data_IF_373528315600
#
_entry.id   IF_373528315600
#
_cell.length_a   1.000
_cell.length_b   1.000
_cell.length_c   1.000
_cell.angle_alpha   90.00
_cell.angle_beta   90.00
_cell.angle_gamma   90.00
#
_symmetry.space_group_name_H-M   'P 1'
#
loop_
_entity.id
_entity.type
_entity.pdbx_description
1 polymer ?
#
# COMPACT_ATOMS: atom_id res chain seq x y z
N UNK A 1 -14.63 26.92 6.07
CA UNK A 1 -13.29 26.21 6.52
C UNK A 1 -12.28 26.23 5.59
N UNK A 2 -11.11 26.20 6.09
CA UNK A 2 -10.16 26.75 4.96
C UNK A 2 -9.85 25.55 3.97
N UNK A 3 -9.96 25.77 2.42
CA UNK A 3 -9.81 24.71 1.55
C UNK A 3 -8.28 24.29 2.16
N UNK A 4 -8.28 23.01 2.46
CA UNK A 4 -7.17 22.15 3.39
C UNK A 4 -6.85 21.76 1.66
N UNK A 5 -7.51 20.99 0.51
CA UNK A 5 -7.56 20.67 -0.82
C UNK A 5 -6.30 21.52 -1.68
N UNK A 6 -6.19 22.53 -1.45
CA UNK A 6 -5.15 23.22 -2.20
C UNK A 6 -4.05 23.62 -1.93
N UNK A 7 -3.27 23.11 -0.45
CA UNK A 7 -2.32 23.19 0.24
C UNK A 7 -2.09 21.45 -0.14
N UNK A 8 -2.99 20.48 0.05
CA UNK A 8 -2.74 19.22 0.35
C UNK A 8 -2.17 18.96 -1.50
N UNK A 9 -2.09 19.41 -2.43
CA UNK A 9 -1.52 19.57 -4.04
C UNK A 9 -0.88 20.27 -4.20
N UNK A 10 -0.39 21.45 -3.64
CA UNK A 10 0.89 22.05 -3.96
C UNK A 10 0.67 22.92 -4.89
N UNK A 11 -0.51 23.19 -4.97
CA UNK A 11 -0.88 24.04 -6.85
C UNK A 11 -1.01 25.27 -6.11
N UNK A 12 -0.27 26.57 -6.07
CA UNK A 12 -0.56 28.14 -5.55
C UNK A 12 1.26 28.57 -5.98
N UNK A 13 1.95 27.48 -6.10
CA UNK A 13 3.17 29.07 -6.08
C UNK A 13 4.26 28.83 -7.25
N UNK A 14 3.97 28.80 -7.98
CA UNK A 14 4.47 29.36 -9.77
C UNK A 14 5.07 30.49 -9.63
N UNK A 15 6.60 30.25 -8.68
CA UNK A 15 8.08 31.39 -8.88
C UNK A 15 7.77 32.32 -9.80
N UNK A 16 7.80 33.97 -9.04
CA UNK A 16 8.17 34.95 -9.94
C UNK A 16 9.27 35.64 -8.93
N UNK A 17 10.41 35.29 -8.94
CA UNK A 17 11.56 36.32 -8.12
C UNK A 17 11.18 37.73 -8.80
N UNK A 18 11.13 38.64 -7.77
CA UNK A 18 11.48 40.34 -8.09
C UNK A 18 11.49 40.95 -6.58
N UNK A 19 12.57 41.69 -7.01
CA UNK A 19 13.24 42.30 -5.53
C UNK A 19 12.88 42.98 -4.71
N UNK A 20 12.99 42.84 -3.67
CA UNK A 20 12.58 43.82 -2.26
C UNK A 20 12.78 45.28 -2.64
N UNK A 21 12.17 45.96 -1.99
CA UNK A 21 12.17 47.35 -1.56
C UNK A 21 10.94 48.15 -1.12
N UNK A 22 11.52 48.17 0.36
CA UNK A 22 10.39 48.51 1.22
C UNK A 22 9.37 49.89 1.08
N UNK A 23 8.23 50.28 1.24
CA UNK A 23 7.40 51.15 1.48
C UNK A 23 5.78 50.80 2.34
N UNK A 24 6.06 50.91 3.46
CA UNK A 24 4.86 51.61 4.06
C UNK A 24 3.33 50.52 3.85
N UNK A 25 2.95 50.33 5.05
CA UNK A 25 1.38 49.82 5.52
C UNK A 25 -0.09 49.26 4.53
N UNK A 26 -0.47 48.59 5.11
CA UNK A 26 -1.88 48.86 5.16
C UNK A 26 -2.40 47.36 3.53
N UNK A 27 -2.14 46.14 3.35
CA UNK A 27 -3.03 45.21 3.16
C UNK A 27 -3.38 44.29 3.95
N UNK A 28 -4.61 44.23 4.28
CA UNK A 28 -5.26 43.49 5.18
C UNK A 28 -5.20 42.06 3.99
N UNK A 29 -4.96 40.76 4.24
CA UNK A 29 -5.60 39.11 4.20
C UNK A 29 -6.40 39.52 3.28
N UNK A 30 -6.71 39.34 1.96
CA UNK A 30 -8.02 39.13 0.49
C UNK A 30 -8.29 37.89 0.98
N UNK A 31 -8.86 37.47 1.87
CA UNK A 31 -9.93 36.12 2.40
C UNK A 31 -10.97 36.02 0.60
N UNK A 32 -10.36 35.30 0.03
CA UNK A 32 -10.92 34.81 -1.30
C UNK A 32 -12.35 34.31 -0.52
N UNK A 33 -13.84 35.13 -0.62
CA UNK A 33 -14.78 34.21 -0.15
C UNK A 33 -15.31 33.69 -1.72
N UNK A 34 -15.16 32.52 -1.39
CA UNK A 34 -15.95 31.64 -2.46
C UNK A 34 -16.86 32.02 -2.82
N UNK A 35 -17.23 32.89 -4.10
CA UNK A 35 -18.51 33.39 -4.25
C UNK A 35 -19.67 32.74 -4.73
N UNK A 36 -20.51 32.61 -3.87
CA UNK A 36 -21.82 31.84 -4.08
C UNK A 36 -22.64 32.12 -5.36
N UNK A 37 -22.92 31.46 -6.97
CA UNK A 37 -23.48 31.75 -7.64
C UNK A 37 -24.59 31.03 -8.11
N UNK A 38 -25.80 31.52 -8.44
CA UNK A 38 -26.85 31.02 -8.86
C UNK A 38 -26.67 30.18 -10.32
N UNK A 39 -26.40 28.83 -10.32
CA UNK A 39 -26.42 28.55 -11.52
C UNK A 39 -27.47 27.76 -12.10
N UNK A 40 -27.85 27.77 -13.82
CA UNK A 40 -29.08 27.18 -14.60
C UNK A 40 -28.61 25.46 -14.11
N UNK A 41 -29.58 25.21 -13.53
CA UNK A 41 -29.36 23.49 -13.52
C UNK A 41 -29.06 22.68 -15.17
N UNK A 42 -29.58 23.16 -15.85
CA UNK A 42 -29.75 22.78 -17.51
C UNK A 42 -28.09 23.11 -17.86
N UNK A 43 -27.12 23.95 -17.13
CA UNK A 43 -25.95 23.81 -17.50
C UNK A 43 -24.75 23.32 -16.50
N UNK A 44 -25.09 22.62 -16.01
CA UNK A 44 -24.63 22.02 -14.50
C UNK A 44 -24.82 20.13 -15.29
N UNK A 45 -23.25 19.50 -15.41
CA UNK A 45 -23.35 18.16 -15.57
C UNK A 45 -22.85 17.34 -14.56
N UNK A 46 -23.51 16.21 -14.28
CA UNK A 46 -22.92 14.71 -13.37
C UNK A 46 -21.30 14.87 -13.19
N UNK A 47 -20.81 14.50 -12.33
CA UNK A 47 -19.08 14.36 -12.67
C UNK A 47 -19.01 13.23 -13.37
N UNK A 48 -18.35 12.81 -14.36
CA UNK A 48 -17.90 11.26 -14.99
C UNK A 48 -17.17 10.64 -14.01
N UNK A 49 -16.42 11.16 -12.73
CA UNK A 49 -15.22 10.35 -12.48
C UNK A 49 -16.50 10.14 -10.60
N UNK A 50 -17.75 10.64 -10.81
CA UNK A 50 -18.24 9.90 -9.55
C UNK A 50 -18.58 8.35 -9.70
N UNK A 51 -18.21 7.37 -8.71
CA UNK A 51 -18.49 6.48 -9.10
C UNK A 51 -20.05 5.80 -8.23
N UNK A 52 -20.69 6.45 -7.67
CA UNK A 52 -21.50 6.34 -7.20
C UNK A 52 -22.87 6.24 -8.35
N UNK A 53 -23.05 5.05 -8.43
CA UNK A 53 -23.80 4.67 -9.43
C UNK A 53 -25.40 4.37 -9.34
N UNK A 54 -25.11 4.03 -7.85
CA UNK A 54 -26.73 3.78 -7.27
C UNK A 54 -26.93 4.77 -6.45
N UNK A 55 -27.76 5.55 -6.45
CA UNK A 55 -28.76 6.41 -5.51
C UNK A 55 -29.77 5.83 -4.76
N UNK A 56 -30.31 5.91 -4.07
CA UNK A 56 -31.24 5.13 -3.30
C UNK A 56 -32.48 6.64 -3.39
N UNK A 57 -33.47 6.36 -3.83
CA UNK A 57 -34.48 7.36 -4.45
C UNK A 57 -35.46 7.86 -3.54
N UNK A 58 -35.89 7.04 -2.41
CA UNK A 58 -36.05 7.61 -1.12
C UNK A 58 -35.52 8.72 -0.56
N UNK A 59 -34.03 8.22 -0.32
CA UNK A 59 -33.17 9.33 0.39
C UNK A 59 -33.10 10.76 -0.23
N UNK A 60 -33.30 10.53 -1.52
CA UNK A 60 -33.24 11.67 -2.59
C UNK A 60 -34.48 12.56 -2.08
N UNK A 61 -35.70 11.45 -2.21
CA UNK A 61 -37.02 12.17 -1.72
C UNK A 61 -37.07 12.60 -0.61
N UNK A 62 -36.99 12.56 0.48
CA UNK A 62 -36.15 12.94 2.13
C UNK A 62 -35.68 14.31 1.53
N UNK A 63 -34.37 14.47 1.36
CA UNK A 63 -33.51 15.70 0.82
C UNK A 63 -34.05 16.79 0.01
N UNK A 64 -34.87 16.18 -1.04
CA UNK A 64 -36.05 17.43 -2.05
C UNK A 64 -37.07 17.37 -0.79
N UNK A 65 -37.78 17.12 -0.25
CA UNK A 65 -38.54 17.68 0.94
C UNK A 65 -37.91 18.53 1.41
N UNK A 66 -36.94 18.65 2.42
CA UNK A 66 -36.23 19.24 3.19
C UNK A 66 -35.50 20.41 2.10
N UNK A 67 -35.41 20.37 1.39
CA UNK A 67 -34.99 21.58 0.21
C UNK A 67 -35.94 22.42 0.12
N UNK A 68 -37.08 21.74 -0.22
CA UNK A 68 -38.55 22.53 -0.39
C UNK A 68 -38.78 23.29 0.77
N UNK A 69 -38.19 23.32 2.10
CA UNK A 69 -38.90 23.56 3.07
C UNK A 69 -37.75 24.52 3.50
N UNK A 70 -36.78 24.34 3.59
CA UNK A 70 -35.32 25.30 3.97
C UNK A 70 -34.83 25.64 3.00
N UNK A 71 -35.03 25.47 1.72
CA UNK A 71 -33.77 25.78 0.64
C UNK A 71 -32.84 25.03 1.03
N UNK A 72 -32.20 25.55 -0.33
CA UNK A 72 -30.52 24.53 -0.32
C UNK A 72 -29.52 25.45 0.67
N UNK A 73 -29.36 24.77 2.24
CA UNK A 73 -28.38 25.64 2.96
C UNK A 73 -27.06 25.86 2.41
N UNK A 74 -26.26 24.28 1.68
CA UNK A 74 -25.47 24.08 1.44
C UNK A 74 -24.92 23.98 -0.27
N UNK A 75 -24.35 25.48 -0.56
CA UNK A 75 -23.88 25.12 -2.25
C UNK A 75 -23.73 23.76 -3.18
N UNK A 76 -23.57 23.70 -3.89
CA UNK A 76 -23.47 22.58 -4.59
C UNK A 76 -21.67 23.01 -4.94
N UNK A 77 -20.86 22.10 -5.32
CA UNK A 77 -19.42 22.55 -5.94
C UNK A 77 -19.41 22.26 -7.47
N UNK A 78 -18.55 23.36 -7.96
CA UNK A 78 -18.89 22.72 -9.55
C UNK A 78 -17.63 23.57 -10.08
N UNK A 79 -17.14 22.75 -11.27
CA UNK A 79 -15.84 23.37 -12.00
C UNK A 79 -16.69 23.77 -13.64
N UNK A 80 -15.96 24.62 -13.80
CA UNK A 80 -16.03 25.70 -15.11
C UNK A 80 -15.35 24.42 -16.23
N UNK A 81 -15.78 24.21 -17.28
CA UNK A 81 -15.28 23.56 -18.30
C UNK A 81 -15.17 23.93 -19.75
N UNK A 82 -16.31 24.99 -19.76
CA UNK A 82 -16.53 25.56 -21.11
C UNK A 82 -17.47 26.32 -20.60
N UNK A 83 -17.01 27.91 -21.59
CA UNK A 83 -18.54 28.65 -21.24
C UNK A 83 -20.00 28.43 -21.34
N UNK A 84 -20.50 28.72 -19.72
CA UNK A 84 -21.64 28.17 -19.42
C UNK A 84 -21.37 26.60 -19.04
N UNK A 85 -20.47 26.24 -19.40
CA UNK A 85 -20.90 24.92 -18.76
C UNK A 85 -19.87 24.65 -17.51
N UNK A 86 -20.61 23.62 -16.75
CA UNK A 86 -20.62 23.32 -15.37
C UNK A 86 -20.13 21.97 -15.27
N UNK A 87 -19.80 20.97 -14.32
CA UNK A 87 -19.31 19.89 -13.84
C UNK A 87 -19.06 20.03 -12.59
N UNK A 88 -20.22 19.13 -11.84
CA UNK A 88 -20.40 18.64 -10.71
C UNK A 88 -19.30 18.22 -9.63
N UNK A 89 -18.52 19.23 -8.98
CA UNK A 89 -17.00 18.47 -7.89
C UNK A 89 -17.92 17.51 -6.99
N UNK A 90 -18.70 18.29 -6.08
CA UNK A 90 -19.59 17.68 -4.82
C UNK A 90 -20.93 18.22 -4.64
N UNK A 91 -21.70 17.26 -4.21
CA UNK A 91 -23.42 17.59 -4.10
C UNK A 91 -24.19 16.69 -4.86
N UNK A 92 -23.77 16.05 -5.40
CA UNK A 92 -24.64 15.67 -6.67
C UNK A 92 -26.24 15.04 -6.47
N UNK A 93 -26.65 14.42 -4.44
CA UNK A 93 -27.56 14.61 -3.94
C UNK A 93 -28.40 15.66 -4.20
N UNK A 94 -27.69 16.60 -3.69
CA UNK A 94 -28.56 17.91 -3.56
C UNK A 94 -29.16 18.50 -4.88
N UNK A 95 -27.57 18.21 -6.22
CA UNK A 95 -28.27 18.88 -7.68
C UNK A 95 -29.72 17.71 -7.98
N UNK A 96 -29.47 16.79 -7.35
CA UNK A 96 -30.71 15.64 -7.96
C UNK A 96 -31.90 16.05 -7.33
N UNK A 97 -31.77 16.22 -5.71
CA UNK A 97 -33.06 16.94 -5.37
C UNK A 97 -33.71 17.98 -5.76
N UNK A 98 -32.78 18.78 -5.76
CA UNK A 98 -33.08 20.36 -6.81
C UNK A 98 -33.73 20.18 -8.18
N UNK A 99 -32.78 19.08 -9.01
CA UNK A 99 -33.72 18.81 -10.22
C UNK A 99 -35.13 18.22 -10.21
N UNK A 100 -35.08 17.52 -9.28
CA UNK A 100 -36.32 16.38 -9.09
C UNK A 100 -37.63 17.40 -8.34
N UNK A 101 -37.27 18.60 -7.75
CA UNK A 101 -38.64 19.45 -7.01
C UNK A 101 -38.54 20.78 -8.44
N UNK A 102 -37.94 20.45 -9.77
CA UNK A 102 -38.07 21.46 -10.64
C UNK A 102 -37.58 22.79 -10.46
N UNK A 103 -36.15 23.22 -9.85
CA UNK A 103 -35.67 24.56 -9.90
C UNK A 103 -35.26 24.79 -11.15
N UNK A 104 -34.66 25.52 -11.17
CA UNK A 104 -33.79 26.42 -12.77
C UNK A 104 -32.70 26.36 -12.56
N UNK A 105 -32.28 26.61 -11.51
CA UNK A 105 -31.36 27.45 -10.72
C UNK A 105 -30.83 27.05 -9.12
N UNK A 106 -29.28 26.61 -9.04
CA UNK A 106 -29.07 26.13 -7.96
C UNK A 106 -28.05 27.06 -7.15
N UNK A 107 -27.62 27.42 -6.03
CA UNK A 107 -26.84 28.13 -5.68
C UNK A 107 -25.48 27.03 -5.46
N UNK A 108 -24.53 27.49 -6.03
CA UNK A 108 -23.01 26.53 -6.76
C UNK A 108 -21.87 27.81 -6.30
N UNK A 109 -20.56 27.11 -5.52
CA UNK A 109 -19.42 27.26 -5.68
C UNK A 109 -18.68 27.27 -6.57
N UNK A 110 -18.34 27.89 -7.64
CA UNK A 110 -17.14 27.66 -9.00
C UNK A 110 -15.63 27.29 -8.60
N UNK A 111 -15.46 26.15 -9.00
CA UNK A 111 -13.66 26.11 -8.37
C UNK A 111 -13.07 26.10 -9.95
N UNK A 112 -11.87 26.51 -10.16
CA UNK A 112 -11.18 26.81 -11.45
C UNK A 112 -10.48 25.06 -11.28
N UNK A 113 -10.85 24.06 -11.50
CA UNK A 113 -9.91 23.11 -11.40
C UNK A 113 -10.07 22.00 -12.72
N UNK A 114 -8.63 21.91 -13.38
CA UNK A 114 -8.31 21.28 -14.65
C UNK A 114 -8.85 19.99 -14.26
N UNK A 115 -8.80 18.61 -14.88
CA UNK A 115 -8.97 17.19 -15.21
C UNK A 115 -8.77 16.44 -13.88
N UNK A 116 -7.70 16.85 -13.83
CA UNK A 116 -6.65 15.97 -13.17
C UNK A 116 -7.70 16.20 -11.85
N UNK A 117 -7.29 17.37 -11.26
CA UNK A 117 -8.10 18.00 -10.18
C UNK A 117 -8.92 17.67 -9.66
N UNK A 118 -10.15 17.80 -10.74
CA UNK A 118 -11.33 17.24 -10.62
C UNK A 118 -11.46 15.82 -9.81
N UNK A 119 -10.60 14.86 -10.96
CA UNK A 119 -10.62 13.59 -10.62
C UNK A 119 -10.14 13.12 -9.18
N UNK A 120 -9.22 14.26 -8.85
CA UNK A 120 -8.71 14.06 -7.49
C UNK A 120 -8.88 13.95 -6.33
N UNK A 121 -10.49 15.40 -6.29
CA UNK A 121 -11.15 15.56 -5.29
C UNK A 121 -12.42 14.70 -5.66
N UNK A 122 -12.94 14.09 -6.26
CA UNK A 122 -13.49 12.85 -6.74
C UNK A 122 -13.44 11.64 -5.82
N UNK A 123 -11.86 11.08 -6.20
CA UNK A 123 -11.08 10.11 -5.11
C UNK A 123 -10.99 9.95 -3.92
N UNK A 124 -10.69 11.61 -3.40
CA UNK A 124 -9.90 11.67 -1.70
C UNK A 124 -11.66 12.02 -0.91
N UNK A 125 -12.47 12.50 -1.62
CA UNK A 125 -13.90 12.13 -1.02
C UNK A 125 -14.36 10.54 -1.25
N UNK A 126 -13.66 9.89 -2.15
CA UNK A 126 -14.31 8.74 -2.16
C UNK A 126 -13.83 7.47 -0.84
N UNK A 127 -12.16 8.63 -0.62
CA UNK A 127 -11.74 7.88 0.03
C UNK A 127 -11.55 8.39 1.76
N UNK A 128 -12.71 9.32 1.96
CA UNK A 128 -12.79 9.90 3.05
C UNK A 128 -14.62 9.23 3.48
N UNK A 129 -14.95 8.01 2.74
CA UNK A 129 -16.24 7.24 3.64
C UNK A 129 -15.65 6.22 4.35
N UNK A 130 -16.85 6.15 5.67
CA UNK A 130 -16.12 5.43 6.90
C UNK A 130 -15.93 3.91 6.29
N UNK A 131 -16.82 3.37 5.13
CA UNK A 131 -16.64 1.88 4.77
C UNK A 131 -15.46 1.50 4.07
N UNK A 132 -14.92 2.20 3.36
CA UNK A 132 -13.86 1.83 2.23
C UNK A 132 -13.00 0.23 2.73
N UNK A 133 -13.13 -0.56 1.69
CA UNK A 133 -12.58 -1.83 1.38
C UNK A 133 -11.06 -1.56 1.61
N UNK A 134 -10.68 -2.45 2.16
CA UNK A 134 -8.23 -2.33 2.02
C UNK A 134 -8.18 -2.16 0.57
N UNK A 135 -8.93 -3.30 -0.59
CA UNK A 135 -8.50 -2.68 -1.52
C UNK A 135 -9.23 -1.84 -2.29
N UNK A 136 -10.28 -1.14 -2.33
CA UNK A 136 -10.54 0.02 -2.44
C UNK A 136 -10.02 1.11 -2.18
N UNK A 137 -9.63 1.28 -1.02
CA UNK A 137 -8.61 2.42 -0.41
C UNK A 137 -7.12 2.28 -1.65
N UNK A 138 -6.67 0.70 -1.40
CA UNK A 138 -5.93 0.51 -2.38
C UNK A 138 -5.53 1.27 -3.99
N UNK A 139 -6.96 0.95 -4.55
CA UNK A 139 -6.87 1.11 -5.75
C UNK A 139 -7.40 2.84 -5.91
N UNK A 140 -7.74 3.33 -4.64
CA UNK A 140 -7.71 5.03 -5.12
C UNK A 140 -6.19 5.48 -4.50
N UNK A 141 -5.44 4.93 -3.75
CA UNK A 141 -3.86 5.26 -3.86
C UNK A 141 -3.18 5.39 -4.83
N UNK A 142 -3.59 4.35 -6.03
CA UNK A 142 -2.66 3.96 -7.02
C UNK A 142 -3.09 5.06 -8.09
N UNK A 143 -4.26 5.24 -7.90
CA UNK A 143 -5.07 6.29 -8.98
C UNK A 143 -4.48 7.79 -8.84
N UNK A 144 -4.68 7.78 -7.42
CA UNK A 144 -4.17 9.23 -7.22
C UNK A 144 -2.05 9.27 -7.63
N UNK A 145 -1.70 8.37 -6.94
CA UNK A 145 -0.41 8.21 -7.31
C UNK A 145 0.11 8.34 -8.88
N UNK A 146 -0.65 7.73 -9.71
CA UNK A 146 -0.63 7.67 -11.01
C UNK A 146 -0.96 9.34 -11.96
N UNK A 147 -2.31 9.78 -11.32
CA UNK A 147 -2.97 10.76 -11.80
C UNK A 147 -2.07 12.10 -11.52
N UNK A 148 -1.16 11.80 -10.36
CA UNK A 148 -0.11 13.44 -9.98
C UNK A 148 1.37 13.00 -10.19
N UNK A 149 1.45 11.84 -10.93
CA UNK A 149 3.05 10.94 -10.90
C UNK A 149 4.09 11.38 -9.26
N UNK A 150 3.08 10.93 -8.55
CA UNK A 150 3.35 11.23 -7.48
C UNK A 150 4.66 9.60 -6.73
N UNK A 151 5.19 10.15 -5.83
CA UNK A 151 5.59 8.99 -4.70
C UNK A 151 4.63 8.10 -3.85
N UNK A 152 5.21 7.58 -3.16
CA UNK A 152 4.30 6.71 -1.98
C UNK A 152 4.58 7.47 -1.02
N UNK A 153 5.61 8.47 -0.81
CA UNK A 153 5.67 9.27 0.42
C UNK A 153 5.05 10.55 0.10
N UNK A 154 5.47 11.18 -1.07
CA UNK A 154 4.19 12.19 -1.45
C UNK A 154 3.04 11.93 -1.15
N UNK A 155 2.52 11.48 -1.91
CA UNK A 155 1.07 10.85 -1.62
C UNK A 155 0.94 10.68 0.09
N UNK A 156 1.46 10.30 0.95
CA UNK A 156 1.41 9.91 2.42
C UNK A 156 1.45 10.98 3.34
N UNK A 157 2.49 11.68 2.62
CA UNK A 157 2.70 13.41 3.61
C UNK A 157 1.09 14.14 2.97
N UNK A 158 0.89 13.85 2.12
CA UNK A 158 -0.54 14.96 1.78
C UNK A 158 -1.75 14.26 2.19
N UNK A 159 -1.74 12.92 2.29
CA UNK A 159 -3.07 12.32 2.95
C UNK A 159 -2.89 12.27 4.62
N UNK A 160 -1.83 12.61 5.11
CA UNK A 160 -1.22 12.72 6.91
C UNK A 160 -1.10 11.31 6.77
N UNK A 161 -1.11 10.06 6.21
CA UNK A 161 -0.78 8.81 6.58
C UNK A 161 0.77 8.92 6.76
N UNK A 162 1.35 7.26 7.00
CA UNK A 162 2.63 6.88 6.94
C UNK A 162 2.74 6.41 5.43
N UNK A 163 3.85 6.81 4.82
CA UNK A 163 4.57 5.77 4.14
C UNK A 163 3.75 4.43 3.94
N UNK A 164 4.35 3.63 5.00
CA UNK A 164 4.66 2.08 4.98
C UNK A 164 3.29 1.89 5.12
N UNK A 165 2.31 2.74 5.56
CA UNK A 165 0.61 2.69 5.35
C UNK A 165 0.16 2.23 3.71
N UNK A 166 0.89 3.65 3.18
CA UNK A 166 0.40 3.64 1.80
C UNK A 166 0.94 2.30 0.67
N UNK A 167 2.39 1.86 1.18
CA UNK A 167 2.76 0.89 0.62
C UNK A 167 2.44 -0.47 1.12
N UNK A 168 1.54 -0.83 2.08
CA UNK A 168 0.79 -2.15 2.42
C UNK A 168 -0.35 -2.15 1.94
N UNK A 169 -1.17 -1.46 1.34
CA UNK A 169 -2.06 -1.12 0.71
C UNK A 169 -1.99 -1.22 -0.67
N UNK A 170 -0.91 -0.77 -1.34
CA UNK A 170 -0.94 -0.70 -2.60
C UNK A 170 0.01 -2.27 -2.48
N UNK A 171 0.41 -2.77 -1.77
CA UNK A 171 1.15 -4.41 -2.20
C UNK A 171 -0.22 -5.39 -2.21
N UNK A 172 -1.25 -5.04 -2.03
CA UNK A 172 -2.87 -6.09 -1.71
C UNK A 172 -2.76 -6.16 -3.48
N UNK A 173 -2.65 -4.97 -4.07
CA UNK A 173 -3.24 -5.44 -5.42
C UNK A 173 -2.41 -6.29 -6.01
N UNK A 174 -1.20 -6.37 -5.70
CA UNK A 174 -0.33 -7.29 -6.58
C UNK A 174 -1.12 -9.16 -6.03
N UNK A 175 -1.93 -9.09 -5.20
CA UNK A 175 -2.14 -10.53 -4.84
C UNK A 175 -3.63 -11.00 -6.18
N UNK A 176 -3.32 -12.39 -5.94
CA UNK A 176 -4.54 -12.82 -7.17
C UNK A 176 -5.96 -12.28 -6.75
N UNK A 177 -7.07 -12.37 -7.53
CA UNK A 177 -8.35 -11.91 -7.23
C UNK A 177 -8.82 -12.55 -6.60
N UNK A 178 -8.91 -14.20 -6.34
CA UNK A 178 -9.56 -15.18 -5.58
C UNK A 178 -9.34 -14.67 -4.14
N UNK A 179 -7.66 -14.00 -3.46
CA UNK A 179 -7.22 -13.60 -2.02
C UNK A 179 -7.60 -12.22 -1.87
N UNK A 180 -8.24 -11.25 -2.62
CA UNK A 180 -8.77 -10.05 -2.82
C UNK A 180 -10.31 -10.58 -2.54
N UNK A 181 -10.62 -11.38 -3.17
CA UNK A 181 -12.37 -11.60 -2.98
C UNK A 181 -12.55 -12.06 -1.62
N UNK A 182 -11.65 -13.04 -0.80
CA UNK A 182 -11.53 -13.66 0.38
C UNK A 182 -11.44 -12.17 1.55
N UNK A 183 -10.62 -11.44 1.59
CA UNK A 183 -10.98 -10.17 1.89
C UNK A 183 -11.45 -9.38 1.82
N UNK A 184 -12.19 -9.15 0.63
CA UNK A 184 -13.92 -8.66 0.51
C UNK A 184 -14.73 -9.22 1.55
N UNK A 185 -14.51 -10.07 1.49
CA UNK A 185 -15.80 -11.46 2.31
C UNK A 185 -15.18 -11.31 3.32
N UNK A 186 -14.25 -10.81 4.10
CA UNK A 186 -14.10 -11.05 5.27
C UNK A 186 -13.26 -12.48 5.95
N UNK A 187 -13.66 -13.34 5.45
CA UNK A 187 -12.56 -14.62 5.28
C UNK A 187 -11.18 -14.52 6.15
N UNK A 188 -10.45 -13.59 5.51
CA UNK A 188 -9.32 -13.01 6.13
C UNK A 188 -9.00 -11.43 6.38
N UNK A 189 -8.52 -10.97 7.40
CA UNK A 189 -7.60 -10.23 7.67
C UNK A 189 -6.48 -9.22 6.23
N UNK A 190 -6.37 -7.87 6.45
CA UNK A 190 -5.87 -7.51 5.65
C UNK A 190 -3.86 -8.06 6.00
N UNK A 191 -3.77 -8.42 7.37
CA UNK A 191 -2.47 -8.64 7.77
C UNK A 191 -2.22 -10.16 7.11
N UNK A 192 -3.18 -10.78 6.35
CA UNK A 192 -2.92 -12.14 6.17
C UNK A 192 -2.80 -11.76 5.23
N UNK A 193 -3.43 -11.35 3.94
CA UNK A 193 -3.48 -11.02 2.90
C UNK A 193 -1.52 -10.71 2.67
N UNK A 194 -1.44 -9.34 3.36
CA UNK A 194 0.20 -8.86 3.27
C UNK A 194 1.26 -10.19 3.36
N UNK A 195 0.93 -11.57 3.84
CA UNK A 195 1.59 -11.98 4.74
C UNK A 195 2.18 -13.25 3.23
N UNK A 196 0.78 -13.24 2.98
CA UNK A 196 1.04 -14.06 1.39
C UNK A 196 1.68 -13.40 0.45
N UNK A 197 1.79 -11.96 0.18
CA UNK A 197 2.44 -11.29 -1.04
C UNK A 197 4.07 -11.81 -1.12
N UNK A 198 5.22 -12.00 -0.18
CA UNK A 198 6.29 -12.88 -0.78
C UNK A 198 6.36 -14.12 -1.24
N UNK A 199 5.33 -15.15 -1.18
CA UNK A 199 5.39 -16.13 -2.36
C UNK A 199 5.03 -15.95 -3.52
N UNK A 200 5.96 -15.96 -4.14
CA UNK A 200 5.97 -15.58 -5.65
C UNK A 200 5.00 -16.13 -6.86
N UNK A 201 4.79 -17.79 -6.37
CA UNK A 201 3.55 -18.65 -6.85
C UNK A 201 2.55 -18.31 -6.31
N UNK A 202 1.22 -17.86 -7.13
CA UNK A 202 -0.16 -18.22 -7.21
C UNK A 202 -0.38 -19.55 -6.61
N UNK A 203 -0.15 -20.62 -7.31
CA UNK A 203 -0.89 -21.89 -6.69
C UNK A 203 -0.39 -22.09 -4.94
N UNK A 204 0.32 -21.42 -4.92
CA UNK A 204 1.21 -22.19 -3.11
C UNK A 204 0.40 -20.63 -2.57
N UNK A 205 0.35 -19.45 -3.00
CA UNK A 205 -0.61 -18.29 -2.62
C UNK A 205 -1.80 -18.86 -2.48
N UNK A 206 -2.39 -19.57 -3.20
CA UNK A 206 -3.88 -19.69 -2.90
C UNK A 206 -4.73 -21.17 -2.20
N UNK A 207 -3.39 -22.32 -2.08
CA UNK A 207 -3.14 -23.40 -1.55
C UNK A 207 -3.40 -22.61 0.05
N UNK A 208 -2.33 -21.72 0.83
CA UNK A 208 -1.66 -20.95 1.89
C UNK A 208 -3.34 -20.46 2.55
N UNK A 209 -3.94 -19.61 1.79
CA UNK A 209 -5.09 -19.27 1.76
C UNK A 209 -5.99 -20.33 2.11
N UNK A 210 -6.73 -21.28 1.50
CA UNK A 210 -7.32 -22.24 1.77
C UNK A 210 -7.16 -22.91 3.12
N UNK A 211 -5.70 -23.02 3.66
CA UNK A 211 -5.11 -23.54 4.97
C UNK A 211 -5.14 -22.37 5.61
N UNK A 212 -5.31 -21.38 5.90
CA UNK A 212 -5.54 -20.01 6.76
C UNK A 212 -7.12 -20.41 6.60
N UNK A 213 -7.98 -20.60 5.87
CA UNK A 213 -9.80 -20.46 5.79
C UNK A 213 -9.86 -21.90 6.48
N UNK A 214 -9.53 -23.02 6.04
CA UNK A 214 -9.83 -24.25 6.69
C UNK A 214 -9.23 -24.52 8.09
N UNK A 215 -8.27 -23.85 8.68
CA UNK A 215 -7.70 -24.15 10.37
C UNK A 215 -8.04 -22.75 10.97
N UNK A 216 -8.43 -21.82 9.85
CA UNK A 216 -8.49 -20.88 11.25
C UNK A 216 -7.53 -20.06 11.87
N UNK A 217 -6.11 -20.00 10.58
CA UNK A 217 -5.32 -19.61 11.13
C UNK A 217 -5.00 -18.15 11.88
N UNK A 218 -4.56 -17.94 12.72
CA UNK A 218 -4.14 -16.57 13.08
C UNK A 218 -3.47 -16.03 12.47
N UNK A 219 -2.66 -14.73 12.29
CA UNK A 219 -1.62 -14.10 11.92
C UNK A 219 -0.34 -14.35 12.01
N UNK A 220 0.07 -14.48 12.99
CA UNK A 220 1.24 -15.38 13.71
C UNK A 220 1.67 -16.49 12.98
N UNK A 221 0.44 -17.56 12.92
CA UNK A 221 0.60 -18.75 12.24
C UNK A 221 0.69 -18.49 10.73
N UNK A 222 0.43 -17.60 10.73
CA UNK A 222 0.26 -17.51 8.75
C UNK A 222 1.63 -17.14 8.72
N UNK A 223 1.93 -15.61 9.15
CA UNK A 223 3.56 -15.65 8.73
C UNK A 223 4.56 -16.90 8.94
N UNK A 224 4.42 -17.46 10.34
CA UNK A 224 5.09 -19.08 10.80
C UNK A 224 5.24 -19.68 9.46
N UNK A 225 3.62 -20.03 8.87
CA UNK A 225 3.64 -20.96 7.84
C UNK A 225 4.18 -20.37 6.75
N UNK A 226 4.47 -19.50 6.47
CA UNK A 226 4.98 -19.15 4.93
C UNK A 226 6.63 -18.86 5.32
N UNK A 227 7.30 -18.47 6.42
CA UNK A 227 8.35 -18.43 6.57
C UNK A 227 8.67 -20.05 6.49
N UNK A 228 8.40 -20.97 6.67
CA UNK A 228 8.52 -22.56 6.65
C UNK A 228 8.00 -22.51 5.37
N UNK A 229 7.63 -22.41 4.27
CA UNK A 229 7.12 -22.75 3.17
C UNK A 229 8.46 -21.86 2.14
N UNK A 230 8.98 -20.82 2.54
CA UNK A 230 10.08 -19.70 1.95
C UNK A 230 11.53 -20.64 2.06
N UNK A 231 12.02 -20.82 3.61
CA UNK A 231 12.79 -21.79 3.63
C UNK A 231 13.03 -23.25 2.96
N UNK A 232 12.08 -23.64 3.13
CA UNK A 232 11.81 -25.41 2.56
C UNK A 232 11.98 -24.79 0.65
N UNK A 233 11.73 -23.86 0.26
CA UNK A 233 11.99 -23.21 -1.06
C UNK A 233 13.53 -23.21 -1.37
N UNK A 234 14.15 -22.33 -0.75
CA UNK A 234 15.33 -22.40 -0.31
C UNK A 234 16.60 -23.54 -0.91
N UNK A 235 16.87 -23.53 -2.10
CA UNK A 235 17.94 -24.71 -2.22
C UNK A 235 18.68 -24.96 -0.83
N UNK A 236 18.58 -26.03 0.18
CA UNK A 236 19.34 -26.31 0.85
C UNK A 236 20.76 -26.47 0.46
N UNK A 237 21.63 -25.39 0.86
CA UNK A 237 23.27 -25.30 0.70
C UNK A 237 23.60 -27.13 0.74
N UNK A 238 23.74 -27.76 -0.39
CA UNK A 238 24.12 -28.89 -0.39
C UNK A 238 25.95 -28.38 0.45
N UNK A 239 25.88 -29.33 1.65
CA UNK A 239 27.07 -29.34 2.24
C UNK A 239 28.10 -29.83 1.20
N UNK A 240 29.23 -28.84 0.75
CA UNK A 240 29.67 -29.11 0.14
C UNK A 240 30.55 -30.90 0.33
N UNK A 241 29.84 -31.80 -0.32
CA UNK A 241 30.97 -33.00 -0.11
C UNK A 241 32.22 -32.91 -0.71
N UNK A 242 32.66 -32.73 0.56
CA UNK A 242 34.04 -32.56 0.67
C UNK A 242 34.79 -33.62 -0.75
N UNK A 243 34.87 -33.26 -1.81
CA UNK A 243 35.77 -34.25 -2.33
C UNK A 243 36.92 -34.89 -1.80
N UNK A 244 36.61 -36.38 -1.28
CA UNK A 244 37.66 -36.69 -0.70
C UNK A 244 38.22 -37.51 -1.55
N UNK A 245 39.64 -35.63 -1.81
CA UNK A 245 40.80 -36.28 -2.18
C UNK A 245 41.59 -37.75 -2.49
N UNK A 246 41.95 -38.80 -3.23
CA UNK A 246 42.10 -39.32 -2.61
C UNK A 246 43.82 -39.48 -2.62
N UNK A 247 43.91 -38.49 -2.17
CA UNK A 247 45.74 -38.39 -1.90
C UNK A 247 45.69 -38.84 -0.18
N UNK A 248 46.62 -39.33 -0.40
CA UNK A 248 46.98 -40.15 0.82
C UNK A 248 47.86 -39.24 1.78
N UNK A 249 48.12 -38.01 1.17
CA UNK A 249 48.76 -36.89 2.28
C UNK A 249 47.50 -36.24 3.05
N UNK A 250 46.20 -36.20 2.60
CA UNK A 250 45.24 -35.17 3.03
C UNK A 250 44.56 -36.65 3.99
N UNK A 251 44.70 -37.59 3.71
CA UNK A 251 43.98 -38.64 4.64
C UNK A 251 45.46 -38.82 5.78
N UNK A 252 46.49 -38.71 5.78
CA UNK A 252 47.48 -38.72 6.83
C UNK A 252 47.41 -36.99 7.28
N UNK A 253 47.24 -36.04 7.00
CA UNK A 253 47.08 -34.66 7.73
C UNK A 253 46.24 -34.49 8.60
N UNK A 254 44.87 -35.28 7.99
CA UNK A 254 43.86 -35.09 8.88
C UNK A 254 43.83 -36.15 10.01
N UNK A 255 44.96 -37.49 10.21
CA UNK A 255 45.40 -38.06 11.40
C UNK A 255 45.92 -37.66 12.06
N UNK A 256 47.23 -37.10 11.27
CA UNK A 256 47.79 -36.26 12.17
C UNK A 256 47.21 -35.16 13.38
N UNK A 257 46.14 -34.08 12.79
CA UNK A 257 45.61 -33.07 13.39
C UNK A 257 44.93 -33.80 14.62
N UNK A 258 44.12 -34.97 14.10
CA UNK A 258 43.28 -35.93 15.17
C UNK A 258 44.20 -35.89 16.26
N UNK A 259 45.39 -36.83 16.27
CA UNK A 259 46.06 -37.37 17.28
C UNK A 259 46.58 -35.90 17.86
N UNK A 260 46.67 -34.48 17.31
CA UNK A 260 47.28 -33.74 17.71
C UNK A 260 45.79 -32.74 18.62
N UNK A 261 44.75 -33.18 18.03
CA UNK A 261 43.27 -32.32 19.38
C UNK A 261 43.58 -33.59 20.45
N UNK A 262 43.97 -34.66 20.26
CA UNK A 262 43.89 -36.08 21.52
C UNK A 262 44.64 -35.28 22.47
N UNK A 263 46.11 -34.99 21.90
CA UNK A 263 47.20 -35.17 23.02
C UNK A 263 47.32 -33.18 23.42
N UNK A 264 46.67 -32.85 22.60
CA UNK A 264 45.87 -31.36 23.66
C UNK A 264 44.79 -31.20 24.70
N UNK A 265 44.21 -32.38 24.96
CA UNK A 265 43.07 -32.98 25.61
C UNK A 265 43.33 -33.32 26.99
N UNK A 266 44.85 -33.62 26.59
CA UNK A 266 45.61 -34.29 27.79
C UNK A 266 45.14 -36.16 28.04
N UNK A 267 45.06 -36.02 27.23
CA UNK A 267 45.50 -37.93 26.65
C UNK A 267 47.03 -38.28 26.15
N UNK A 268 47.67 -38.98 26.67
CA UNK A 268 49.00 -39.57 26.49
C UNK A 268 48.60 -40.80 25.40
N UNK A 269 49.11 -40.16 24.04
CA UNK A 269 48.87 -41.11 23.03
C UNK A 269 50.40 -41.13 22.01
N UNK A 270 50.73 -42.31 22.15
CA UNK A 270 52.37 -42.48 21.23
C UNK A 270 51.78 -42.91 19.78
N UNK A 271 52.60 -42.68 19.10
CA UNK A 271 52.25 -42.82 17.51
C UNK A 271 53.48 -43.01 16.81
N UNK A 272 53.38 -43.41 15.96
CA UNK A 272 54.51 -44.04 14.66
C UNK A 272 54.00 -44.22 13.91
N UNK A 273 55.01 -43.65 12.76
CA UNK A 273 54.30 -43.20 11.35
C UNK A 273 55.58 -44.53 10.49
N UNK A 274 54.89 -45.00 9.38
CA UNK A 274 56.04 -45.79 8.78
C UNK A 274 55.43 -45.69 7.21
N UNK A 275 56.37 -45.31 6.42
CA UNK A 275 56.23 -45.56 4.79
C UNK A 275 56.61 -46.76 4.28
N UNK A 276 55.77 -47.52 3.31
CA UNK A 276 56.37 -48.68 2.45
C UNK A 276 55.83 -48.31 1.18
N UNK A 277 55.90 -48.88 0.35
CA UNK A 277 56.33 -48.89 -1.19
C UNK A 277 54.75 -48.76 -1.66
N UNK A 278 54.09 -49.47 -1.15
CA UNK A 278 52.26 -49.61 -1.48
C UNK A 278 51.32 -48.87 -0.64
N UNK A 279 52.21 -48.62 0.77
CA UNK A 279 51.00 -47.97 1.87
C UNK A 279 51.51 -47.22 3.11
N UNK A 280 50.80 -46.68 4.24
CA UNK A 280 51.49 -45.85 5.30
C UNK A 280 50.79 -47.09 6.09
N UNK A 281 51.64 -46.96 7.10
CA UNK A 281 51.28 -47.31 7.98
C UNK A 281 51.51 -46.36 9.57
N UNK A 282 50.45 -46.16 10.34
CA UNK A 282 50.35 -45.68 11.82
C UNK A 282 50.13 -46.24 12.61
N UNK A 283 50.89 -46.68 13.17
CA UNK A 283 50.85 -47.44 14.66
C UNK A 283 50.60 -46.32 16.02
N UNK A 284 49.22 -46.40 16.52
CA UNK A 284 49.02 -45.60 17.52
C UNK A 284 48.44 -46.28 18.65
N UNK A 285 49.38 -46.25 20.09
CA UNK A 285 49.11 -46.34 21.13
C UNK A 285 48.89 -45.86 22.27
N UNK A 286 47.19 -46.23 22.67
CA UNK A 286 46.90 -45.16 23.68
C UNK A 286 46.73 -46.26 25.26
N UNK A 287 47.77 -45.47 26.71
CA UNK A 287 47.73 -46.35 27.54
C UNK A 287 46.29 -46.52 28.24
N UNK A 288 45.98 -47.69 28.56
CA UNK A 288 44.41 -47.58 29.68
C UNK A 288 45.07 -47.19 30.96
N UNK A 289 43.87 -46.15 31.23
CA UNK A 289 44.11 -45.64 33.15
C UNK A 289 43.94 -47.16 34.13
N UNK A 290 45.08 -47.43 34.32
CA UNK A 290 45.05 -47.94 35.68
C UNK A 290 44.67 -47.50 37.10
#
# INVERSE_FOLDING_TARGET
MKNTFSRLFGFGDKESEFELQDESHEEIDKKVYEEIQEIPIVNITPNRYQPRTVFDDARIDELALTIRTHGLIQPIVVRQYEDDKYEIIAGERRFRAATKLGWEKVPAIIKNLNDTETASVALIENLQREELTAIEEAVAYQKLIELHNLTQEALAQRLGKGQSTIANKLRLLKLPEEIKSALLEKSITERHARALIPLKNEELQLKVLQEIVEKQLNVKQTEERIAKLLEEAKPKRKAKQKAVSRDTRIAMNTIRQSLQMVTESGLNVNSEEEEFDEYYQITIKIPKKK
#
